data_IF_770338980099
#
_entry.id   IF_770338980099
#
_cell.length_a   1.000
_cell.length_b   1.000
_cell.length_c   1.000
_cell.angle_alpha   90.00
_cell.angle_beta   90.00
_cell.angle_gamma   90.00
#
_symmetry.space_group_name_H-M   'P 1'
#
loop_
_entity.id
_entity.type
_entity.pdbx_description
1 polymer ?
#
# COMPACT_ATOMS: atom_id res chain seq x y z
N UNK A 1 19.78 -7.79 -19.08
CA UNK A 1 18.25 -7.91 -20.08
C UNK A 1 18.32 -9.40 -20.70
N UNK A 2 18.61 -10.52 -20.48
CA UNK A 2 18.47 -11.37 -20.59
C UNK A 2 18.01 -12.48 -19.77
N UNK A 3 18.44 -11.67 -18.46
CA UNK A 3 17.74 -12.08 -16.82
C UNK A 3 16.49 -12.20 -17.62
N UNK A 4 16.01 -11.41 -17.62
CA UNK A 4 14.89 -10.14 -17.27
C UNK A 4 13.41 -10.95 -18.37
N UNK A 5 13.71 -10.80 -19.30
CA UNK A 5 13.33 -11.65 -21.01
C UNK A 5 13.08 -13.24 -20.03
N UNK A 6 13.54 -13.78 -19.46
CA UNK A 6 13.44 -15.59 -19.31
C UNK A 6 12.55 -15.18 -17.93
N UNK A 7 13.12 -14.42 -17.03
CA UNK A 7 12.13 -14.17 -15.65
C UNK A 7 10.55 -13.85 -16.16
N UNK A 8 10.28 -13.35 -17.01
CA UNK A 8 9.12 -12.73 -17.43
C UNK A 8 8.67 -13.49 -19.16
N UNK A 9 8.65 -14.35 -19.41
CA UNK A 9 8.55 -14.89 -20.42
C UNK A 9 7.60 -14.87 -20.66
N UNK A 10 6.37 -15.18 -19.31
CA UNK A 10 4.83 -15.55 -19.51
C UNK A 10 4.15 -14.90 -19.69
N UNK A 11 4.70 -13.31 -20.13
CA UNK A 11 4.18 -11.78 -20.63
C UNK A 11 4.27 -11.92 -21.94
N UNK A 12 3.88 -12.04 -22.69
CA UNK A 12 4.18 -12.34 -24.26
C UNK A 12 4.58 -10.79 -25.13
N UNK A 13 3.48 -9.97 -24.73
CA UNK A 13 3.21 -8.64 -24.59
C UNK A 13 4.45 -7.77 -24.58
N UNK A 14 4.87 -7.83 -22.79
CA UNK A 14 6.20 -7.54 -22.50
C UNK A 14 7.67 -7.95 -23.44
N UNK A 15 7.55 -8.92 -23.38
CA UNK A 15 8.33 -9.85 -23.99
C UNK A 15 8.46 -9.44 -25.50
N UNK A 16 7.54 -9.58 -26.11
CA UNK A 16 7.76 -8.66 -27.82
C UNK A 16 8.27 -7.60 -27.57
N UNK A 17 7.27 -6.52 -26.90
CA UNK A 17 7.95 -5.24 -26.99
C UNK A 17 9.15 -4.58 -26.24
N UNK A 18 9.63 -5.45 -25.50
CA UNK A 18 11.00 -5.52 -24.84
C UNK A 18 12.12 -5.95 -25.83
N UNK A 19 11.98 -7.02 -26.77
CA UNK A 19 12.75 -7.59 -27.82
C UNK A 19 12.53 -6.53 -29.01
N UNK A 20 12.23 -5.59 -29.09
CA UNK A 20 12.16 -4.92 -29.78
C UNK A 20 12.67 -3.46 -29.53
N UNK A 21 12.85 -3.00 -28.34
CA UNK A 21 13.45 -2.52 -27.71
C UNK A 21 15.20 -2.48 -27.89
N UNK A 22 15.49 -4.13 -27.58
CA UNK A 22 16.74 -4.73 -28.02
C UNK A 22 17.26 -4.61 -28.90
N UNK A 23 16.02 -4.64 -30.55
CA UNK A 23 17.11 -5.01 -31.56
C UNK A 23 17.50 -3.25 -32.14
N UNK A 24 16.83 -2.48 -31.20
CA UNK A 24 16.72 -0.70 -31.59
C UNK A 24 18.79 -0.90 -31.61
N UNK A 25 18.99 -0.09 -32.67
CA UNK A 25 20.60 0.28 -33.26
C UNK A 25 20.54 1.40 -32.53
N UNK A 26 20.11 2.65 -32.67
CA UNK A 26 19.97 3.83 -32.04
C UNK A 26 20.10 3.70 -30.20
N UNK A 27 21.13 4.17 -30.06
CA UNK A 27 21.18 3.71 -28.27
C UNK A 27 20.62 4.93 -27.44
N UNK A 28 20.13 5.90 -28.12
CA UNK A 28 19.16 6.55 -27.70
C UNK A 28 17.87 7.01 -27.52
N UNK A 29 17.21 6.00 -28.84
CA UNK A 29 16.25 5.71 -28.93
C UNK A 29 15.97 4.64 -28.42
N UNK A 30 16.59 3.38 -28.17
CA UNK A 30 16.41 2.27 -27.00
C UNK A 30 16.29 2.78 -25.71
N UNK A 31 17.07 4.13 -25.31
CA UNK A 31 17.32 4.26 -23.70
C UNK A 31 15.95 4.77 -23.24
N UNK A 32 15.31 5.52 -24.65
CA UNK A 32 13.86 6.14 -24.40
C UNK A 32 12.90 5.51 -24.09
N UNK A 33 12.98 4.56 -25.12
CA UNK A 33 11.90 3.40 -25.40
C UNK A 33 11.80 2.74 -24.27
N UNK A 34 12.92 2.17 -23.58
CA UNK A 34 13.21 1.07 -22.43
C UNK A 34 12.38 1.92 -21.43
N UNK A 35 13.10 3.51 -21.12
CA UNK A 35 11.89 4.50 -20.25
C UNK A 35 10.73 4.49 -20.22
N UNK A 36 10.36 4.78 -21.54
CA UNK A 36 8.81 4.70 -21.71
C UNK A 36 7.89 3.42 -21.27
N UNK A 37 8.92 2.33 -21.39
CA UNK A 37 8.49 0.99 -21.28
C UNK A 37 8.24 0.80 -19.61
N UNK A 38 9.13 1.08 -18.99
CA UNK A 38 9.21 1.06 -17.65
C UNK A 38 8.22 1.79 -16.76
N UNK A 39 8.13 2.90 -17.10
CA UNK A 39 7.13 3.96 -17.07
C UNK A 39 5.62 3.24 -17.15
N UNK A 40 5.15 2.57 -17.77
CA UNK A 40 3.90 1.87 -18.11
C UNK A 40 4.10 0.60 -17.34
N UNK A 41 4.85 0.06 -17.19
CA UNK A 41 4.77 -0.96 -15.94
C UNK A 41 4.80 -0.30 -14.47
N UNK A 42 5.40 0.58 -14.17
CA UNK A 42 5.29 1.34 -13.26
C UNK A 42 3.96 1.92 -12.61
N UNK A 43 3.24 2.34 -14.01
CA UNK A 43 1.75 2.89 -13.80
C UNK A 43 0.53 1.64 -13.82
N UNK A 44 1.45 0.20 -14.81
CA UNK A 44 0.16 -1.02 -14.44
C UNK A 44 0.58 -1.46 -12.57
N UNK A 45 1.10 -1.03 -11.73
CA UNK A 45 1.70 -1.46 -10.48
C UNK A 45 3.32 -2.49 -10.37
N UNK A 46 3.47 -2.79 -11.68
CA UNK A 46 4.24 -3.70 -11.61
C UNK A 46 5.85 -3.52 -11.83
N UNK A 47 5.96 -2.47 -10.49
CA UNK A 47 6.91 -1.70 -9.94
C UNK A 47 8.43 -2.59 -10.29
N UNK A 48 8.10 -3.88 -9.84
CA UNK A 48 9.46 -4.88 -9.89
C UNK A 48 10.25 -5.10 -10.87
N UNK A 49 9.31 -4.58 -11.94
CA UNK A 49 9.83 -5.16 -13.44
C UNK A 49 10.54 -3.46 -14.35
N UNK A 50 9.20 -2.57 -13.80
CA UNK A 50 9.69 -1.23 -13.55
C UNK A 50 11.44 -0.81 -12.95
N UNK A 51 11.71 -1.42 -11.68
CA UNK A 51 12.66 -0.97 -11.44
C UNK A 51 13.94 -1.87 -12.31
N UNK A 52 13.45 -3.02 -12.74
CA UNK A 52 14.88 -3.81 -13.05
C UNK A 52 15.31 -3.08 -14.32
N UNK A 53 14.16 -2.76 -15.43
CA UNK A 53 14.02 -1.76 -16.21
C UNK A 53 15.41 -0.47 -16.12
N UNK A 54 14.40 0.28 -15.21
CA UNK A 54 15.26 1.64 -15.10
C UNK A 54 16.63 1.53 -14.55
N UNK A 55 17.22 0.21 -13.58
CA UNK A 55 18.54 -0.59 -13.34
C UNK A 55 19.27 -0.64 -14.62
N UNK A 56 18.73 -1.34 -15.97
CA UNK A 56 19.14 -1.54 -17.08
C UNK A 56 19.71 -0.36 -17.82
N UNK A 57 18.74 0.72 -17.91
CA UNK A 57 18.90 2.01 -18.61
C UNK A 57 20.20 2.60 -17.95
N UNK A 58 19.73 2.45 -16.93
CA UNK A 58 20.46 3.54 -15.23
C UNK A 58 22.57 2.93 -15.66
N UNK A 59 22.58 1.14 -15.67
CA UNK A 59 23.99 1.19 -16.18
C UNK A 59 24.54 0.69 -17.14
N UNK A 60 23.90 0.99 -18.22
CA UNK A 60 24.14 1.58 -19.88
C UNK A 60 24.89 2.88 -19.88
N UNK A 61 26.42 2.48 -20.10
CA UNK A 61 26.89 3.41 -20.15
C UNK A 61 27.57 4.15 -21.95
N UNK A 62 26.79 5.23 -21.92
CA UNK A 62 26.59 6.37 -22.72
C UNK A 62 28.00 6.66 -23.71
N UNK A 63 29.07 6.78 -22.71
CA UNK A 63 30.52 6.78 -23.00
C UNK A 63 30.98 6.13 -23.76
N UNK A 64 30.52 4.66 -23.79
CA UNK A 64 31.15 3.15 -24.75
C UNK A 64 30.65 3.68 -26.16
N UNK A 65 29.78 4.14 -26.61
CA UNK A 65 28.91 4.59 -27.26
C UNK A 65 29.19 5.58 -28.36
N UNK A 66 29.82 6.78 -27.80
CA UNK A 66 29.61 8.01 -27.96
C UNK A 66 28.39 8.77 -28.66
N UNK A 67 27.41 8.30 -27.90
CA UNK A 67 26.15 9.01 -27.52
C UNK A 67 25.31 9.86 -26.38
N UNK A 68 25.34 10.73 -26.87
CA UNK A 68 25.09 11.99 -26.15
C UNK A 68 23.63 12.83 -25.58
N UNK A 69 22.73 11.53 -26.61
CA UNK A 69 21.10 11.52 -26.63
C UNK A 69 21.13 10.61 -25.28
N UNK A 70 21.94 9.59 -24.79
CA UNK A 70 21.44 9.05 -23.84
C UNK A 70 21.44 9.25 -22.49
N UNK A 71 21.78 10.44 -22.54
CA UNK A 71 22.41 10.94 -20.77
C UNK A 71 21.14 11.41 -20.44
N UNK A 72 20.07 11.83 -21.04
CA UNK A 72 19.38 12.27 -19.70
C UNK A 72 17.75 11.15 -19.60
N UNK A 73 17.75 10.45 -20.92
CA UNK A 73 17.02 9.25 -20.28
C UNK A 73 17.78 8.41 -18.96
N UNK A 74 18.97 7.84 -18.82
CA UNK A 74 19.75 7.52 -17.79
C UNK A 74 19.52 8.64 -16.74
N UNK A 75 19.94 9.73 -16.54
CA UNK A 75 19.73 10.63 -15.55
C UNK A 75 18.22 10.37 -15.00
N UNK A 76 16.65 10.05 -15.51
CA UNK A 76 15.42 10.14 -15.48
C UNK A 76 15.23 8.86 -14.35
N UNK A 77 15.86 7.58 -15.23
CA UNK A 77 15.97 6.45 -15.00
C UNK A 77 17.02 6.22 -13.28
N UNK A 78 17.94 6.50 -13.64
CA UNK A 78 18.62 6.97 -11.59
C UNK A 78 17.58 7.35 -11.07
N UNK A 79 16.92 8.77 -11.20
CA UNK A 79 16.38 9.33 -10.40
C UNK A 79 14.89 8.48 -10.20
N UNK A 80 14.11 7.50 -11.26
CA UNK A 80 13.11 6.83 -10.93
C UNK A 80 13.28 5.46 -10.10
N UNK A 81 14.25 5.12 -10.41
CA UNK A 81 14.99 3.81 -9.55
C UNK A 81 15.34 4.36 -8.26
N UNK A 82 16.14 5.35 -7.36
CA UNK A 82 16.49 5.90 -6.27
C UNK A 82 15.26 5.85 -5.79
N UNK A 83 13.86 6.42 -6.30
CA UNK A 83 12.23 7.00 -5.88
C UNK A 83 12.43 5.21 -5.31
N UNK A 84 11.88 4.20 -6.19
CA UNK A 84 12.02 2.40 -5.80
C UNK A 84 12.22 2.18 -4.90
N UNK A 85 13.53 2.73 -4.87
CA UNK A 85 14.72 1.97 -3.71
C UNK A 85 14.47 2.54 -2.27
N UNK A 86 13.90 3.81 -2.48
CA UNK A 86 13.62 4.85 -0.95
C UNK A 86 14.98 5.56 -1.03
N UNK A 87 15.84 5.89 -1.57
CA UNK A 87 16.76 6.79 -1.48
C UNK A 87 16.28 8.05 -2.71
N UNK A 88 15.33 8.31 -3.53
CA UNK A 88 14.97 9.40 -3.71
C UNK A 88 14.49 10.29 -3.06
N UNK A 89 14.16 11.85 -3.69
CA UNK A 89 13.59 12.73 -3.04
C UNK A 89 12.44 12.78 -2.11
N UNK A 90 11.48 12.77 -1.20
CA UNK A 90 10.72 12.73 -0.63
C UNK A 90 9.12 13.11 -1.29
N UNK A 91 9.13 14.33 -1.88
CA UNK A 91 7.98 14.60 -3.03
C UNK A 91 7.83 13.60 -3.93
N UNK A 92 8.88 13.02 -4.39
CA UNK A 92 8.51 11.92 -5.89
C UNK A 92 8.40 10.34 -4.97
N UNK A 93 8.95 9.96 -3.70
CA UNK A 93 7.99 9.42 -3.08
C UNK A 93 6.58 9.25 -2.88
N UNK A 94 6.09 10.02 -1.96
CA UNK A 94 5.21 10.87 -1.87
C UNK A 94 4.15 10.89 -2.67
N UNK A 95 4.44 11.10 -3.57
CA UNK A 95 3.55 11.09 -5.34
C UNK A 95 3.49 9.43 -5.69
N UNK A 96 4.63 8.83 -5.47
CA UNK A 96 4.36 7.20 -6.04
C UNK A 96 3.49 6.83 -5.32
N UNK A 97 3.73 6.77 -3.76
CA UNK A 97 2.41 6.20 -2.99
C UNK A 97 1.24 6.67 -2.84
N UNK A 98 1.40 7.46 -2.79
CA UNK A 98 -0.07 8.42 -3.57
C UNK A 98 -0.72 7.57 -4.62
N UNK A 99 0.11 7.51 -5.64
CA UNK A 99 -0.69 6.75 -6.42
C UNK A 99 -1.13 5.55 -6.00
N UNK A 100 0.23 4.78 -5.93
CA UNK A 100 -0.61 3.11 -5.18
C UNK A 100 -1.35 3.21 -4.11
N UNK A 101 -1.76 4.29 -3.69
CA UNK A 101 -2.36 4.17 -2.75
C UNK A 101 -4.17 4.67 -3.00
N UNK A 102 -3.80 5.72 -3.96
CA UNK A 102 -5.29 6.18 -4.93
C UNK A 102 -5.75 4.34 -5.71
N UNK A 103 -4.84 3.88 -6.24
CA UNK A 103 -5.42 2.27 -7.27
C UNK A 103 -5.86 1.33 -5.84
N UNK A 104 -5.12 1.25 -4.46
CA UNK A 104 -5.36 0.30 -3.80
C UNK A 104 -7.28 0.54 -3.21
N UNK A 105 -7.18 1.83 -2.79
CA UNK A 105 -8.08 2.91 -2.88
C UNK A 105 -9.56 2.41 -3.55
N UNK A 106 -8.55 2.61 -4.94
CA UNK A 106 -10.22 2.08 -6.05
C UNK A 106 -10.62 0.76 -6.06
N UNK A 107 -9.53 -0.43 -5.45
CA UNK A 107 -9.83 -2.05 -5.88
C UNK A 107 -11.06 -2.43 -5.37
N UNK A 108 -11.84 -2.97 -6.14
CA UNK A 108 -13.62 -3.58 -5.64
C UNK A 108 -13.25 -4.64 -4.49
N UNK A 109 -12.42 -5.04 -4.41
CA UNK A 109 -12.27 -6.39 -3.52
C UNK A 109 -11.38 -6.10 -2.44
N UNK A 110 -10.64 -4.83 -2.43
CA UNK A 110 -10.52 -4.14 -1.47
C UNK A 110 -11.55 -3.32 -0.47
N UNK A 111 -12.75 -2.76 -1.05
CA UNK A 111 -13.31 -2.22 -0.62
C UNK A 111 -14.22 -3.07 -0.15
N UNK A 112 -14.62 -4.10 -0.97
CA UNK A 112 -15.66 -5.19 -0.65
C UNK A 112 -15.24 -5.71 0.68
N UNK A 113 -13.88 -6.35 0.60
CA UNK A 113 -13.22 -6.76 2.25
C UNK A 113 -13.58 -5.91 3.47
N UNK A 114 -12.56 -4.75 3.30
CA UNK A 114 -13.22 -3.14 4.13
C UNK A 114 -14.55 -3.50 4.58
N UNK A 115 -15.82 -3.68 3.56
CA UNK A 115 -17.39 -3.31 3.99
C UNK A 115 -17.53 -4.72 5.20
N UNK A 116 -17.41 -5.42 4.41
CA UNK A 116 -17.40 -7.25 5.47
C UNK A 116 -16.69 -7.25 6.65
N UNK A 117 -15.63 -6.66 6.47
CA UNK A 117 -14.66 -6.72 7.86
C UNK A 117 -15.23 -6.03 8.56
N UNK A 118 -15.16 -4.10 8.59
CA UNK A 118 -16.03 -3.30 9.07
C UNK A 118 -17.81 -3.67 9.55
N UNK A 119 -18.45 -4.21 8.53
CA UNK A 119 -19.89 -5.04 9.45
C UNK A 119 -19.37 -6.00 10.88
N UNK A 120 -18.65 -6.78 10.15
CA UNK A 120 -18.50 -7.92 11.20
C UNK A 120 -17.65 -7.44 13.00
N UNK A 121 -16.70 -6.32 12.27
CA UNK A 121 -16.69 -5.95 13.80
C UNK A 121 -17.85 -4.68 14.48
N UNK A 122 -18.40 -4.48 13.40
CA UNK A 122 -19.37 -3.36 14.16
C UNK A 122 -20.22 -4.12 14.73
N UNK A 123 -20.69 -5.39 14.35
CA UNK A 123 -21.75 -6.24 15.13
C UNK A 123 -21.45 -7.16 15.88
N UNK A 124 -19.86 -7.13 16.29
CA UNK A 124 -19.31 -8.02 17.66
C UNK A 124 -19.09 -7.40 18.63
N UNK A 125 -18.64 -5.75 18.22
CA UNK A 125 -18.14 -4.75 19.38
C UNK A 125 -19.64 -4.39 19.61
N UNK A 126 -20.66 -4.30 19.15
CA UNK A 126 -22.57 -4.11 20.00
C UNK A 126 -22.30 -5.32 20.69
N UNK A 127 -22.34 -6.54 20.06
CA UNK A 127 -22.91 -7.60 20.98
C UNK A 127 -22.37 -7.31 21.69
N UNK A 128 -20.95 -7.55 22.18
CA UNK A 128 -20.01 -7.55 23.36
C UNK A 128 -20.38 -6.32 24.11
N UNK A 129 -20.77 -5.06 23.94
CA UNK A 129 -21.33 -4.07 24.68
C UNK A 129 -22.51 -4.44 25.08
N UNK A 130 -23.16 -4.91 24.50
CA UNK A 130 -24.23 -5.11 25.13
C UNK A 130 -24.32 -6.43 26.07
N UNK A 131 -23.18 -7.30 25.71
CA UNK A 131 -23.31 -8.27 26.80
C UNK A 131 -22.38 -7.86 28.24
N UNK A 132 -21.51 -6.92 27.84
CA UNK A 132 -20.84 -5.99 28.96
C UNK A 132 -21.93 -5.53 29.97
N UNK A 133 -22.80 -4.37 29.45
CA UNK A 133 -23.87 -3.80 29.70
C UNK A 133 -24.98 -4.62 30.77
N UNK A 134 -25.11 -6.02 30.16
CA UNK A 134 -26.32 -6.67 30.68
C UNK A 134 -25.37 -7.49 32.00
N UNK A 135 -24.28 -7.38 32.43
CA UNK A 135 -23.30 -8.31 33.24
C UNK A 135 -23.65 -7.55 34.56
N UNK A 136 -24.11 -8.20 35.92
CA UNK A 136 -24.37 -7.71 36.96
C UNK A 136 -23.25 -7.27 37.45
N UNK A 137 -22.02 -8.28 37.70
CA UNK A 137 -20.74 -8.72 38.30
C UNK A 137 -19.63 -7.90 37.25
N UNK A 138 -19.96 -6.97 36.87
CA UNK A 138 -19.12 -5.90 36.00
C UNK A 138 -18.71 -4.43 37.22
N UNK A 139 -17.36 -4.66 37.15
CA UNK A 139 -16.38 -3.14 38.71
C UNK A 139 -16.30 -2.54 37.74
N UNK A 140 -15.72 -1.49 37.81
CA UNK A 140 -15.58 -0.36 37.64
C UNK A 140 -15.09 -0.32 35.98
N UNK A 141 -13.99 -1.11 36.26
CA UNK A 141 -13.21 -1.20 35.23
C UNK A 141 -13.42 -1.96 34.00
N UNK A 142 -14.24 -2.83 34.16
CA UNK A 142 -15.45 -3.09 33.15
C UNK A 142 -16.30 -2.38 32.51
N UNK A 143 -16.77 -1.44 33.17
CA UNK A 143 -17.53 -0.98 32.76
C UNK A 143 -17.24 0.91 31.95
N UNK A 144 -15.95 0.65 32.06
CA UNK A 144 -15.17 2.06 31.62
C UNK A 144 -14.35 1.33 30.39
N UNK A 145 -12.72 1.89 30.81
CA UNK A 145 -11.53 2.06 29.85
C UNK A 145 -11.66 -0.02 28.92
N UNK A 146 -11.45 -0.76 30.26
CA UNK A 146 -12.01 -2.18 30.28
C UNK A 146 -12.94 -2.38 28.89
N UNK A 147 -13.86 -2.62 29.39
CA UNK A 147 -15.13 -2.59 28.23
C UNK A 147 -14.79 -2.30 27.07
N UNK A 148 -14.39 -1.31 26.84
CA UNK A 148 -13.56 -0.47 25.38
C UNK A 148 -12.53 -1.47 24.87
N UNK A 149 -11.67 -1.51 25.61
CA UNK A 149 -10.57 -2.58 25.30
C UNK A 149 -11.35 -3.87 24.51
N UNK A 150 -11.66 -4.03 25.44
CA UNK A 150 -12.65 -6.38 24.99
C UNK A 150 -13.17 -6.00 24.06
N UNK A 151 -13.96 -4.94 23.84
CA UNK A 151 -14.92 -5.00 22.24
C UNK A 151 -14.19 -4.55 21.34
N UNK A 152 -13.37 -3.58 21.50
CA UNK A 152 -12.32 -3.47 20.60
C UNK A 152 -11.52 -4.48 20.09
N UNK A 153 -10.95 -5.02 20.88
CA UNK A 153 -10.02 -6.45 20.57
C UNK A 153 -10.75 -7.50 20.36
N UNK A 154 -12.23 -7.90 20.83
CA UNK A 154 -13.18 -9.37 20.29
C UNK A 154 -13.93 -8.96 18.71
N UNK A 155 -14.13 -7.51 18.38
CA UNK A 155 -14.36 -6.84 17.22
C UNK A 155 -12.72 -7.37 16.33
N UNK A 156 -11.97 -7.12 16.73
CA UNK A 156 -10.83 -7.14 16.06
C UNK A 156 -9.97 -8.46 15.86
N UNK A 157 -10.43 -9.48 16.49
CA UNK A 157 -10.18 -10.34 16.43
C UNK A 157 -10.82 -11.41 15.54
N UNK A 158 -11.77 -11.03 14.89
CA UNK A 158 -12.68 -11.65 13.69
C UNK A 158 -13.20 -10.81 12.53
N UNK A 159 -12.66 -9.55 12.38
CA UNK A 159 -12.26 -8.12 11.55
C UNK A 159 -11.71 -8.83 10.55
N UNK A 160 -10.39 -9.29 11.19
CA UNK A 160 -8.43 -9.07 10.14
C UNK A 160 -9.10 -10.90 9.12
N UNK A 161 -9.63 -11.94 9.95
CA UNK A 161 -9.91 -13.01 9.12
C UNK A 161 -11.34 -12.95 8.41
N UNK A 162 -12.47 -12.01 8.56
CA UNK A 162 -13.59 -11.79 7.73
C UNK A 162 -12.56 -11.15 6.80
N UNK A 163 -12.12 -9.76 6.95
CA UNK A 163 -11.31 -8.91 6.24
C UNK A 163 -10.47 -9.67 4.83
N UNK A 164 -9.57 -10.53 5.09
CA UNK A 164 -8.85 -11.35 4.63
C UNK A 164 -10.01 -12.44 3.42
N UNK A 165 -10.47 -12.80 4.16
CA UNK A 165 -10.83 -14.01 3.45
C UNK A 165 -12.58 -13.50 2.25
N UNK A 166 -12.36 -12.15 2.67
CA UNK A 166 -13.57 -11.46 1.80
C UNK A 166 -13.15 -10.91 0.57
N UNK A 167 -11.72 -10.36 1.16
CA UNK A 167 -11.15 -9.93 0.05
C UNK A 167 -10.59 -10.74 -1.33
N UNK A 168 -9.69 -12.00 -1.03
CA UNK A 168 -9.71 -12.86 -1.59
C UNK A 168 -10.74 -13.90 -2.66
N UNK A 169 -12.34 -13.74 -1.84
CA UNK A 169 -13.18 -14.41 -1.83
C UNK A 169 -13.85 -13.19 -3.47
N UNK A 170 -13.35 -11.79 -3.06
CA UNK A 170 -13.80 -10.97 -4.34
C UNK A 170 -12.68 -11.01 -5.48
N UNK A 171 -11.74 -10.93 -5.16
CA UNK A 171 -10.44 -11.50 -5.91
C UNK A 171 -10.50 -12.55 -7.20
N UNK A 172 -10.93 -14.26 -5.95
CA UNK A 172 -11.34 -14.94 -7.24
C UNK A 172 -12.59 -14.59 -7.79
N UNK A 173 -13.73 -14.17 -8.12
CA UNK A 173 -14.81 -13.60 -8.30
C UNK A 173 -14.10 -13.02 -9.61
N UNK A 174 -13.18 -12.22 -9.47
CA UNK A 174 -12.70 -11.21 -10.43
C UNK A 174 -11.58 -11.96 -10.99
N UNK A 175 -11.57 -13.33 -11.14
CA UNK A 175 -10.30 -13.77 -11.81
C UNK A 175 -9.56 -13.64 -11.69
N UNK A 176 -9.14 -13.21 -10.49
CA UNK A 176 -7.45 -13.32 -10.15
C UNK A 176 -7.19 -14.30 -9.44
N UNK A 177 -6.27 -15.21 -9.95
CA UNK A 177 -5.72 -16.04 -9.24
C UNK A 177 -4.94 -16.13 -8.05
N UNK A 178 -5.62 -16.86 -6.58
CA UNK A 178 -5.05 -16.86 -5.64
C UNK A 178 -4.94 -18.14 -4.99
N UNK A 179 -3.57 -17.72 -4.42
CA UNK A 179 -2.65 -18.58 -3.25
C UNK A 179 -3.43 -19.17 -2.06
N UNK A 180 -4.24 -20.08 -2.27
CA UNK A 180 -4.79 -20.67 -0.56
C UNK A 180 -3.70 -21.52 0.34
N UNK A 181 -2.57 -21.86 0.04
CA UNK A 181 -2.09 -22.14 0.61
C UNK A 181 -1.74 -21.41 2.79
N UNK A 182 -1.63 -22.58 3.15
CA UNK A 182 -1.57 -21.96 4.74
C UNK A 182 -0.34 -21.07 4.90
N UNK A 183 0.86 -21.02 4.39
CA UNK A 183 1.40 -19.91 3.66
C UNK A 183 1.38 -18.71 3.98
N UNK A 184 0.53 -18.13 2.71
CA UNK A 184 0.05 -17.33 2.04
C UNK A 184 -1.09 -16.54 2.94
N UNK A 185 -2.01 -17.43 3.33
CA UNK A 185 -2.77 -16.97 4.06
C UNK A 185 -2.53 -16.42 5.79
N UNK A 186 -1.08 -17.11 6.10
CA UNK A 186 -1.50 -16.59 7.82
C UNK A 186 -0.39 -15.66 7.45
N UNK A 187 0.10 -14.93 6.34
CA UNK A 187 1.07 -14.27 5.90
C UNK A 187 0.15 -12.86 5.81
N UNK A 188 -1.00 -13.23 4.39
CA UNK A 188 -1.96 -12.18 4.53
C UNK A 188 -2.53 -11.91 5.86
N UNK A 189 -2.83 -12.87 6.72
CA UNK A 189 -4.02 -12.29 7.91
C UNK A 189 -2.64 -11.64 9.48
N UNK A 190 -2.04 -11.36 8.91
CA UNK A 190 -0.91 -10.78 9.78
C UNK A 190 -0.63 -9.57 9.13
N UNK A 191 -0.55 -9.25 7.44
CA UNK A 191 -0.44 -8.24 6.92
C UNK A 191 -1.72 -7.08 7.16
N UNK A 192 -3.03 -7.99 6.92
CA UNK A 192 -3.99 -7.53 7.38
C UNK A 192 -4.02 -7.11 8.70
N UNK A 193 -3.67 -7.44 9.62
CA UNK A 193 -3.71 -7.59 10.92
C UNK A 193 -3.19 -6.15 11.25
N UNK A 194 -1.76 -5.77 10.78
CA UNK A 194 -1.00 -4.85 10.80
C UNK A 194 -1.41 -3.68 10.17
N UNK A 195 -2.19 -3.59 9.38
CA UNK A 195 -2.85 -2.38 8.55
C UNK A 195 -3.75 -2.31 8.83
N UNK A 196 -4.76 -2.86 9.31
CA UNK A 196 -5.60 -2.39 9.66
C UNK A 196 -5.77 -1.84 11.75
N UNK A 197 -4.82 -2.56 12.49
CA UNK A 197 -4.11 -2.08 13.39
C UNK A 197 -3.98 -0.28 13.80
N UNK A 198 -2.93 -0.43 12.54
CA UNK A 198 -2.28 0.82 12.84
C UNK A 198 -3.21 2.03 11.83
N UNK A 199 -4.25 1.74 11.01
CA UNK A 199 -5.30 2.53 10.67
C UNK A 199 -6.27 2.71 11.48
N UNK A 200 -6.72 1.68 12.21
CA UNK A 200 -7.36 2.43 13.30
C UNK A 200 -7.08 2.98 14.68
N UNK A 201 -6.04 2.55 14.87
CA UNK A 201 -5.10 3.23 15.90
C UNK A 201 -4.94 4.84 15.70
N UNK A 202 -4.26 4.69 13.99
CA UNK A 202 -4.60 6.56 13.63
C UNK A 202 -5.86 7.46 13.80
N UNK A 203 -6.65 6.40 13.07
CA UNK A 203 -7.99 7.20 13.11
C UNK A 203 -8.95 7.56 14.67
N UNK A 204 -8.14 6.93 15.57
CA UNK A 204 -8.71 6.64 16.94
C UNK A 204 -7.81 8.33 17.71
N UNK A 205 -6.76 8.54 16.92
CA UNK A 205 -5.93 9.02 17.28
C UNK A 205 -6.37 10.50 16.92
N UNK A 206 -6.65 10.73 15.53
CA UNK A 206 -6.72 12.06 14.68
C UNK A 206 -8.37 12.32 15.71
N UNK A 207 -9.21 11.65 15.92
CA UNK A 207 -10.46 11.38 16.52
C UNK A 207 -10.20 12.31 18.16
N UNK A 208 -9.68 11.68 18.68
CA UNK A 208 -9.02 12.23 19.64
C UNK A 208 -8.32 13.60 19.84
N UNK A 209 -7.65 14.18 18.79
CA UNK A 209 -6.98 15.70 18.72
C UNK A 209 -8.28 15.77 18.20
N UNK A 210 -9.00 15.67 17.50
CA UNK A 210 -10.56 16.33 17.26
C UNK A 210 -11.20 17.30 18.27
N UNK A 211 -11.33 16.43 18.98
CA UNK A 211 -12.02 16.49 20.28
C UNK A 211 -11.49 17.48 20.93
N UNK A 212 -10.25 17.83 20.90
CA UNK A 212 -9.47 18.41 21.66
C UNK A 212 -9.38 19.61 20.93
N UNK A 213 -8.86 19.95 19.83
CA UNK A 213 -9.00 20.90 19.36
C UNK A 213 -10.13 21.89 19.20
N UNK A 214 -11.22 21.26 18.93
CA UNK A 214 -12.92 21.78 19.02
C UNK A 214 -13.26 21.68 20.43
N UNK A 215 -12.72 21.61 21.62
CA UNK A 215 -13.20 21.86 22.62
C UNK A 215 -12.20 22.91 22.92
N UNK A 216 -10.91 23.40 22.41
CA UNK A 216 -10.36 24.25 23.35
C UNK A 216 -10.57 25.72 21.86
N UNK A 217 -10.30 25.37 20.57
CA UNK A 217 -11.39 26.77 19.65
C UNK A 217 -12.58 26.93 20.14
N UNK A 218 -13.29 27.61 21.13
CA UNK A 218 -14.97 28.06 21.38
C UNK A 218 -15.67 28.47 19.76
N UNK A 219 -16.31 27.10 19.27
CA UNK A 219 -16.72 27.34 17.88
C UNK A 219 -16.69 28.40 16.86
N UNK A 220 -15.99 27.45 15.86
CA UNK A 220 -16.32 27.83 14.32
C UNK A 220 -15.40 28.92 13.72
N UNK A 221 -14.14 28.51 14.26
CA UNK A 221 -12.99 29.17 12.70
C UNK A 221 -12.87 28.35 11.47
N UNK A 222 -12.06 28.64 10.36
CA UNK A 222 -12.28 28.19 8.97
C UNK A 222 -11.51 27.04 9.34
N UNK A 223 -10.51 27.58 9.82
CA UNK A 223 -8.85 26.61 10.15
C UNK A 223 -9.65 25.40 11.45
N UNK A 224 -10.79 25.43 11.80
CA UNK A 224 -11.10 23.65 12.35
C UNK A 224 -11.89 22.93 10.97
N UNK A 225 -12.91 23.78 10.65
CA UNK A 225 -13.79 23.17 9.52
C UNK A 225 -12.21 22.37 8.42
N UNK A 226 -11.56 23.16 8.08
CA UNK A 226 -10.41 22.22 7.04
C UNK A 226 -9.85 21.21 8.13
N UNK A 227 -9.27 21.41 9.04
CA UNK A 227 -8.75 20.49 9.87
C UNK A 227 -9.28 19.10 9.89
N UNK A 228 -10.99 19.58 10.38
CA UNK A 228 -11.79 18.60 10.33
C UNK A 228 -11.90 17.43 9.66
N UNK A 229 -11.72 17.83 7.99
CA UNK A 229 -12.36 17.17 6.43
C UNK A 229 -10.59 16.49 6.32
N UNK A 230 -9.15 17.28 6.43
CA UNK A 230 -8.17 17.03 6.47
C UNK A 230 -7.48 15.94 7.30
N UNK A 231 -7.60 16.36 8.82
CA UNK A 231 -7.09 15.23 9.50
C UNK A 231 -7.78 13.54 9.51
N UNK A 232 -8.72 13.18 9.12
CA UNK A 232 -9.17 12.27 8.69
C UNK A 232 -8.41 11.30 7.55
N UNK A 233 -8.39 11.75 6.73
CA UNK A 233 -7.76 11.45 5.46
C UNK A 233 -5.83 11.47 5.63
N UNK A 234 -5.46 12.26 6.63
CA UNK A 234 -3.74 11.95 7.12
C UNK A 234 -3.58 10.95 7.78
N UNK A 235 -4.43 10.79 8.99
CA UNK A 235 -4.73 9.53 9.53
C UNK A 235 -4.41 8.29 9.17
N UNK A 236 -5.42 8.08 8.05
CA UNK A 236 -5.21 6.69 7.31
C UNK A 236 -3.81 6.79 6.67
N UNK A 237 -3.40 7.89 5.67
CA UNK A 237 -2.41 7.77 5.14
C UNK A 237 -0.82 7.80 6.17
N UNK A 238 -1.21 8.19 7.13
CA UNK A 238 -0.11 7.73 8.47
C UNK A 238 -0.28 6.35 9.04
N UNK A 239 -1.54 5.94 8.89
CA UNK A 239 -1.37 4.57 9.41
C UNK A 239 -1.30 3.66 8.44
N UNK A 240 -1.35 3.86 7.35
CA UNK A 240 -1.12 3.17 5.98
C UNK A 240 0.68 2.85 5.74
N UNK A 241 1.27 4.30 5.73
CA UNK A 241 2.71 4.26 5.79
C UNK A 241 3.45 3.55 7.32
N UNK A 242 2.79 3.33 8.22
CA UNK A 242 3.16 3.20 9.48
C UNK A 242 3.32 1.24 9.31
N UNK A 243 1.84 0.57 8.71
CA UNK A 243 1.85 -0.60 8.40
C UNK A 243 2.74 -1.28 7.49
N UNK A 244 3.30 -0.26 6.08
CA UNK A 244 4.45 -1.10 5.22
C UNK A 244 5.59 -0.60 5.98
N UNK A 245 5.96 0.27 6.93
CA UNK A 245 7.14 0.25 7.77
C UNK A 245 7.15 -1.08 8.77
N UNK A 246 5.96 -1.24 9.29
CA UNK A 246 6.40 -2.11 9.82
C UNK A 246 6.20 -3.69 9.41
N UNK A 247 5.78 -3.88 8.00
CA UNK A 247 5.23 -5.63 7.32
C UNK A 247 7.21 -5.68 6.70
N UNK A 248 7.65 -4.22 6.18
CA UNK A 248 9.21 -4.61 5.80
C UNK A 248 10.07 -4.74 6.76
N UNK A 249 10.22 -4.35 8.19
CA UNK A 249 11.03 -4.69 9.43
C UNK A 249 10.81 -5.88 9.73
N UNK A 250 9.24 -6.88 9.50
CA UNK A 250 8.91 -7.92 9.78
C UNK A 250 9.36 -9.07 8.81
N UNK A 251 9.93 -8.66 7.51
CA UNK A 251 10.16 -9.42 6.46
C UNK A 251 8.78 -9.83 5.87
N UNK A 252 7.72 -8.91 6.15
CA UNK A 252 6.44 -9.52 5.45
C UNK A 252 6.39 -9.65 4.11
N UNK A 253 6.65 -8.31 3.85
CA UNK A 253 6.66 -8.08 2.51
C UNK A 253 8.02 -8.79 1.51
N UNK A 254 7.66 -9.28 0.07
CA UNK A 254 8.51 -9.38 -1.21
C UNK A 254 9.94 -8.66 -0.92
N UNK A 255 10.62 -8.98 -1.38
CA UNK A 255 11.95 -8.17 -0.97
C UNK A 255 12.25 -7.25 -2.53
N UNK A 256 11.38 -7.40 -3.62
CA UNK A 256 11.57 -6.45 -4.28
C UNK A 256 10.53 -5.25 -4.10
N UNK A 257 9.48 -5.33 -3.45
CA UNK A 257 8.29 -4.29 -3.59
C UNK A 257 8.59 -2.57 -3.82
N UNK A 258 7.99 -2.01 -3.99
CA UNK A 258 8.67 -0.13 -4.67
C UNK A 258 8.22 0.05 -2.92
N UNK A 259 7.10 -0.46 -2.27
CA UNK A 259 6.95 0.03 -1.13
C UNK A 259 7.57 0.13 0.27
N UNK A 260 8.69 -0.85 -0.02
CA UNK A 260 9.56 -1.33 1.18
C UNK A 260 10.71 -0.34 0.89
N UNK A 261 10.58 0.91 0.36
CA UNK A 261 11.50 1.85 0.03
C UNK A 261 11.11 3.27 0.91
N UNK A 262 10.63 2.90 1.98
CA UNK A 262 9.56 4.02 2.71
C UNK A 262 10.43 3.93 3.98
#
# INVERSE_FOLDING_TARGET
MAALLRRHSNDGALHAELDGLLHENDGGLRAEGLLALAQRQESAGRTDIAAEIYAAVAGDDPASRGDEGGRIPRRRAEERLAVLQGRGPLGARVELLGRHFAQQASDPALLAGMAVGGAVFQTLRLATLSRLAASPSASLFTRGLGARALSWGAGFALEVPAFTLATRGFNGLLGREQDWSREALGRELLSAGITLFLLKSSGAGATALTRRLAGAEGTAGVLTRFSVAALPQAAAFTGILGAHALEARLGLRPSGDAANAV
#
